data_IF_948974564877
#
_entry.id   IF_948974564877
#
_cell.length_a   1.000
_cell.length_b   1.000
_cell.length_c   1.000
_cell.angle_alpha   90.00
_cell.angle_beta   90.00
_cell.angle_gamma   90.00
#
_symmetry.space_group_name_H-M   'P 1'
#
loop_
_entity.id
_entity.type
_entity.pdbx_description
1 polymer ?
#
# COMPACT_ATOMS: atom_id res chain seq x y z
N UNK A 1 -15.23 -3.73 -7.65
CA UNK A 1 -16.25 -3.01 -7.50
C UNK A 1 -16.39 -2.43 -6.13
N UNK A 2 -15.56 -1.26 -6.31
CA UNK A 2 -15.72 -0.62 -4.41
C UNK A 2 -16.80 0.03 -4.37
N UNK A 3 -17.76 -0.64 -3.03
CA UNK A 3 -19.11 -0.01 -2.98
C UNK A 3 -18.36 0.83 -1.55
N UNK A 4 -17.91 2.19 -1.62
CA UNK A 4 -18.20 2.95 -0.35
C UNK A 4 -19.51 2.68 -0.04
N UNK A 5 -20.09 2.44 0.81
CA UNK A 5 -21.54 2.48 1.38
C UNK A 5 -21.57 3.82 2.08
N UNK A 6 -21.84 4.30 1.06
CA UNK A 6 -22.66 5.75 1.85
C UNK A 6 -24.17 5.46 1.82
N UNK A 7 -24.70 5.09 2.78
CA UNK A 7 -25.40 4.46 3.37
C UNK A 7 -25.53 4.67 5.07
N UNK A 8 -25.74 6.18 5.47
CA UNK A 8 -26.62 6.22 6.84
C UNK A 8 -25.66 5.89 7.69
N UNK A 9 -25.03 6.53 8.57
CA UNK A 9 -24.55 7.43 10.26
C UNK A 9 -23.47 8.03 10.34
N UNK A 10 -23.73 9.31 10.37
CA UNK A 10 -22.65 10.09 11.40
C UNK A 10 -20.85 9.66 10.68
N UNK A 11 -20.56 10.41 9.69
CA UNK A 11 -19.28 10.40 9.03
C UNK A 11 -18.22 11.36 9.87
N UNK A 12 -18.20 10.97 11.25
CA UNK A 12 -17.05 11.55 11.97
C UNK A 12 -15.85 11.19 11.73
N UNK A 13 -15.35 12.03 10.60
CA UNK A 13 -13.79 11.31 10.08
C UNK A 13 -12.83 12.02 9.44
N UNK A 14 -11.87 11.99 9.83
CA UNK A 14 -10.69 13.11 9.49
C UNK A 14 -10.38 12.38 8.00
N UNK A 15 -10.46 14.58 7.47
CA UNK A 15 -10.17 14.74 6.34
C UNK A 15 -8.40 14.53 5.74
N UNK A 16 -7.46 14.36 4.94
CA UNK A 16 -6.77 14.56 4.61
C UNK A 16 -6.83 15.26 2.90
N UNK A 17 -5.99 16.67 2.68
CA UNK A 17 -6.38 16.84 1.00
C UNK A 17 -5.26 16.04 0.27
N UNK A 18 -5.98 15.80 -0.83
CA UNK A 18 -5.90 15.45 -2.06
C UNK A 18 -5.48 13.39 -1.98
N UNK A 19 -6.28 13.21 -0.36
CA UNK A 19 -6.39 11.82 -0.25
C UNK A 19 -7.63 10.78 -1.30
N UNK A 20 -8.23 11.72 -2.26
CA UNK A 20 -9.23 11.00 -3.55
C UNK A 20 -8.44 10.65 -4.35
N UNK A 21 -7.69 11.28 -4.51
CA UNK A 21 -6.72 11.63 -6.01
C UNK A 21 -6.01 10.70 -5.81
N UNK A 22 -5.08 10.52 -4.23
CA UNK A 22 -4.33 9.34 -4.35
C UNK A 22 -4.85 7.83 -4.29
N UNK A 23 -6.00 7.57 -4.06
CA UNK A 23 -6.50 6.86 -4.31
C UNK A 23 -7.06 6.49 -5.82
N UNK A 24 -7.29 7.69 -6.52
CA UNK A 24 -7.38 7.19 -7.80
C UNK A 24 -6.19 7.20 -8.72
N UNK A 25 -5.15 7.91 -8.37
CA UNK A 25 -3.59 7.47 -8.94
C UNK A 25 -3.98 5.95 -8.50
N UNK A 26 -3.53 5.27 -7.45
CA UNK A 26 -3.30 3.99 -7.51
C UNK A 26 -4.68 3.13 -8.28
N UNK A 27 -5.40 3.06 -8.33
CA UNK A 27 -6.80 2.98 -9.54
C UNK A 27 -5.80 2.49 -11.28
N UNK A 28 -5.37 3.77 -11.39
CA UNK A 28 -4.61 4.26 -13.09
C UNK A 28 -3.27 3.19 -12.64
N UNK A 29 -2.10 3.74 -11.64
CA UNK A 29 -1.42 2.51 -11.61
C UNK A 29 -1.89 1.14 -11.76
N UNK A 30 -3.02 -0.09 -10.89
CA UNK A 30 -3.63 -0.66 -10.61
C UNK A 30 -3.73 -1.48 -12.57
N UNK A 31 -4.26 -0.31 -13.27
CA UNK A 31 -4.95 -0.53 -14.56
C UNK A 31 -4.04 -0.78 -15.35
N UNK A 32 -2.73 0.35 -15.57
CA UNK A 32 -1.35 0.18 -16.20
C UNK A 32 -1.11 -0.98 -16.20
N UNK A 33 -0.53 -1.11 -14.82
CA UNK A 33 0.10 -2.69 -14.41
C UNK A 33 -0.52 -3.77 -14.91
N UNK A 34 -2.03 -3.98 -14.93
CA UNK A 34 -2.60 -5.10 -15.47
C UNK A 34 -2.37 -4.94 -17.00
N UNK A 35 -2.38 -4.33 -17.65
CA UNK A 35 -2.65 -4.10 -19.00
C UNK A 35 -1.62 -4.55 -19.70
N UNK A 36 0.01 -4.03 -18.97
CA UNK A 36 0.85 -4.40 -19.00
C UNK A 36 1.27 -5.69 -18.77
N UNK A 37 0.75 -6.61 -17.70
CA UNK A 37 0.40 -7.91 -17.70
C UNK A 37 -0.11 -8.77 -18.53
N UNK A 38 -1.06 -8.51 -18.80
CA UNK A 38 -2.06 -9.38 -19.70
C UNK A 38 -1.19 -9.06 -21.16
N UNK A 39 -1.13 -8.02 -22.14
CA UNK A 39 -0.32 -7.48 -23.57
C UNK A 39 1.61 -8.50 -23.00
N UNK A 40 2.01 -8.49 -21.98
CA UNK A 40 3.61 -8.49 -21.81
C UNK A 40 3.40 -10.49 -21.80
N UNK A 41 1.86 -10.99 -21.58
CA UNK A 41 1.58 -12.69 -20.98
C UNK A 41 2.38 -12.67 -19.55
N UNK A 42 2.23 -11.68 -18.67
CA UNK A 42 3.41 -12.05 -17.47
C UNK A 42 2.93 -11.87 -16.16
N UNK A 43 2.85 -12.48 -14.98
CA UNK A 43 2.14 -12.28 -14.15
C UNK A 43 3.51 -12.42 -12.49
N UNK A 44 3.35 -11.94 -11.39
CA UNK A 44 4.12 -12.66 -10.38
C UNK A 44 3.32 -13.93 -10.49
N UNK A 45 4.52 -14.98 -9.93
CA UNK A 45 4.45 -16.24 -9.32
C UNK A 45 3.29 -16.32 -8.22
N UNK A 46 2.40 -17.53 -8.07
CA UNK A 46 1.85 -17.35 -7.55
C UNK A 46 1.82 -17.78 -5.89
N UNK A 47 1.13 -16.73 -4.51
CA UNK A 47 1.80 -16.54 -3.27
C UNK A 47 3.47 -16.20 -3.10
N UNK A 48 3.81 -15.62 -3.91
CA UNK A 48 5.23 -14.98 -3.85
C UNK A 48 4.70 -13.96 -2.82
N UNK A 49 6.64 -13.94 -1.87
CA UNK A 49 6.40 -12.75 -0.89
C UNK A 49 7.91 -12.48 -0.97
N UNK A 50 8.23 -12.57 -2.21
CA UNK A 50 9.87 -11.88 -2.60
C UNK A 50 10.11 -10.45 -2.14
N UNK A 51 8.87 -9.50 -2.57
CA UNK A 51 9.28 -8.56 -2.46
C UNK A 51 8.51 -8.27 -1.20
N UNK A 52 7.66 -8.54 -0.19
CA UNK A 52 7.49 -8.24 0.90
C UNK A 52 8.81 -8.63 2.22
N UNK A 53 9.81 -9.39 1.63
CA UNK A 53 10.81 -10.11 2.33
C UNK A 53 12.28 -9.15 2.32
N UNK A 54 11.81 -7.94 1.19
CA UNK A 54 12.63 -6.69 1.25
C UNK A 54 12.89 -6.09 2.77
N UNK A 55 14.11 -6.11 2.99
CA UNK A 55 14.34 -5.04 4.68
C UNK A 55 13.38 -3.74 4.26
N UNK A 56 12.97 -3.68 5.59
CA UNK A 56 12.04 -2.15 5.48
C UNK A 56 12.64 -0.98 5.38
N UNK A 57 14.25 -1.02 5.89
CA UNK A 57 14.63 0.05 5.57
C UNK A 57 14.92 0.25 4.38
N UNK A 58 14.70 -0.42 2.88
CA UNK A 58 15.08 -0.80 1.86
C UNK A 58 14.01 -0.22 0.90
N UNK A 59 12.78 -0.13 1.50
CA UNK A 59 11.63 0.37 0.96
C UNK A 59 11.19 1.62 1.60
N UNK A 60 11.20 2.66 0.34
CA UNK A 60 10.68 3.87 1.38
C UNK A 60 9.76 4.50 0.43
N UNK A 61 8.71 4.96 1.43
CA UNK A 61 7.48 5.76 0.84
C UNK A 61 7.41 6.68 1.47
N UNK A 62 6.17 7.63 1.41
CA UNK A 62 5.72 8.88 2.32
C UNK A 62 4.56 8.74 3.25
N UNK A 63 4.84 9.37 4.41
CA UNK A 63 3.67 9.24 5.18
C UNK A 63 2.03 9.23 4.77
N UNK A 64 1.80 9.99 3.55
CA UNK A 64 0.27 9.94 2.58
C UNK A 64 0.40 8.95 2.22
N UNK A 65 1.13 8.20 1.77
CA UNK A 65 0.77 6.79 0.93
C UNK A 65 0.33 5.93 2.25
N UNK A 66 0.74 5.96 3.03
CA UNK A 66 -0.07 5.19 4.32
C UNK A 66 -1.42 5.61 4.63
N UNK A 67 -1.78 7.19 4.73
CA UNK A 67 -2.76 7.64 5.47
C UNK A 67 -4.11 6.80 4.80
N UNK A 68 -4.82 6.07 3.83
CA UNK A 68 -5.49 5.17 3.69
C UNK A 68 -5.44 4.01 4.40
N UNK A 69 -4.87 3.65 4.81
CA UNK A 69 -4.39 2.16 5.38
C UNK A 69 -4.45 2.88 7.00
N UNK A 70 -4.24 3.68 7.66
CA UNK A 70 -4.16 4.33 8.65
C UNK A 70 -5.35 5.41 8.94
N UNK A 71 -6.11 5.15 8.10
CA UNK A 71 -7.96 6.25 8.61
C UNK A 71 -8.49 4.72 8.52
N UNK A 72 -8.25 3.50 7.79
CA UNK A 72 -8.80 2.36 8.02
C UNK A 72 -8.81 1.41 9.34
N UNK A 73 -7.62 1.57 9.76
CA UNK A 73 -7.03 1.12 11.27
C UNK A 73 -7.47 1.60 12.35
N UNK A 74 -7.58 2.84 12.32
CA UNK A 74 -8.40 3.50 13.28
C UNK A 74 -10.04 3.34 13.30
N UNK A 75 -10.44 3.57 12.16
CA UNK A 75 -11.89 3.09 12.00
C UNK A 75 -12.12 1.23 12.30
N UNK A 76 -11.45 1.23 12.29
CA UNK A 76 -11.78 -0.71 12.78
C UNK A 76 -11.24 -0.97 14.22
N UNK A 77 -10.39 -0.48 15.08
CA UNK A 77 -9.80 -0.28 16.00
C UNK A 77 -8.93 -0.97 16.70
N UNK A 78 -7.94 -0.98 15.43
CA UNK A 78 -7.00 -2.05 15.00
C UNK A 78 -5.53 -0.77 15.07
N UNK A 79 -5.43 0.47 15.21
CA UNK A 79 -4.56 1.63 14.46
C UNK A 79 -3.66 1.28 15.79
N UNK A 80 -3.80 0.97 17.22
CA UNK A 80 -3.07 1.38 18.24
C UNK A 80 -2.01 0.05 18.21
N UNK A 81 -2.37 -1.46 17.97
CA UNK A 81 -2.37 -2.67 17.57
C UNK A 81 -0.85 -2.64 16.36
N UNK A 82 -1.34 -1.73 15.64
CA UNK A 82 -0.58 -1.85 14.35
C UNK A 82 0.45 -0.61 14.21
N UNK A 83 0.24 0.58 15.79
CA UNK A 83 1.23 1.79 15.70
C UNK A 83 2.17 1.12 17.00
N UNK A 84 1.71 -0.15 17.74
CA UNK A 84 2.82 -0.12 18.50
C UNK A 84 3.82 -1.51 17.69
N UNK A 85 3.63 -2.10 17.08
CA UNK A 85 4.53 -3.31 16.20
C UNK A 85 4.92 -2.48 15.20
N UNK A 86 4.89 -1.28 14.39
CA UNK A 86 5.93 -0.50 14.45
C UNK A 86 6.80 -0.16 14.37
N UNK A 87 6.33 0.63 16.33
CA UNK A 87 7.18 1.35 16.92
C UNK A 87 8.44 0.39 17.32
N UNK A 88 8.25 -1.27 17.27
CA UNK A 88 8.84 -2.50 17.92
C UNK A 88 9.87 -2.67 16.54
N UNK A 89 9.54 -1.75 15.54
CA UNK A 89 10.26 -3.05 14.58
C UNK A 89 11.87 -2.65 14.05
N UNK A 90 12.31 -4.13 13.99
CA UNK A 90 13.82 -3.78 13.78
C UNK A 90 14.00 -3.04 12.16
N UNK A 91 15.00 -2.20 12.08
CA UNK A 91 15.56 -1.80 10.80
C UNK A 91 15.85 -2.72 9.40
N UNK A 92 15.93 -3.53 10.15
CA UNK A 92 16.28 -4.72 9.26
C UNK A 92 15.24 -5.61 8.94
N UNK A 93 14.42 -5.92 9.62
CA UNK A 93 13.26 -6.60 9.55
C UNK A 93 12.25 -6.73 8.24
N UNK A 94 11.21 -7.08 7.70
CA UNK A 94 10.84 -7.28 6.67
C UNK A 94 9.30 -6.19 7.40
N UNK A 95 8.78 -5.31 6.25
CA UNK A 95 7.68 -4.87 6.47
C UNK A 95 6.59 -5.66 7.48
N UNK A 96 6.21 -4.90 9.11
CA UNK A 96 5.19 -5.34 9.66
C UNK A 96 3.90 -5.67 9.51
N UNK A 97 3.46 -5.43 8.42
CA UNK A 97 2.62 -5.72 7.75
C UNK A 97 2.44 -6.94 6.55
N UNK A 98 3.42 -7.67 7.03
CA UNK A 98 4.26 -9.41 6.01
C UNK A 98 2.79 -9.71 6.95
N UNK A 99 2.26 -10.75 5.79
CA UNK A 99 1.91 -11.98 6.12
C UNK A 99 2.47 -13.40 5.26
N UNK A 100 3.34 -14.08 6.78
CA UNK A 100 3.94 -15.48 6.05
C UNK A 100 2.77 -16.31 5.84
N UNK A 101 1.70 -16.48 6.21
CA UNK A 101 0.76 -17.57 5.83
C UNK A 101 0.22 -17.64 4.48
N UNK A 102 0.41 -18.24 3.73
CA UNK A 102 0.72 -18.80 2.40
C UNK A 102 -1.00 -18.93 2.18
N UNK A 103 -1.79 -20.04 2.74
CA UNK A 103 -3.19 -20.16 2.48
C UNK A 103 -3.74 -19.17 2.70
N UNK A 104 -3.88 -17.73 3.55
CA UNK A 104 -4.78 -17.15 3.78
C UNK A 104 -4.60 -15.98 2.74
N UNK A 105 -3.40 -15.94 2.06
CA UNK A 105 -3.13 -14.94 1.08
C UNK A 105 -2.69 -15.49 -0.06
N UNK A 106 -3.58 -15.60 -1.18
CA UNK A 106 -2.53 -16.28 -2.21
C UNK A 106 -2.07 -14.96 -3.48
N UNK A 107 -2.89 -13.94 -3.38
CA UNK A 107 -2.39 -12.70 -4.22
C UNK A 107 -1.04 -12.39 -3.41
N UNK A 108 0.00 -12.81 -2.43
CA UNK A 108 1.10 -12.35 -1.97
C UNK A 108 1.31 -11.75 -0.78
N UNK A 109 2.52 -11.24 0.19
CA UNK A 109 2.53 -11.03 1.50
C UNK A 109 1.51 -9.87 2.12
N UNK A 110 1.47 -8.96 1.25
CA UNK A 110 0.95 -8.35 2.26
C UNK A 110 -0.65 -8.17 3.35
N UNK A 111 -0.31 -8.20 4.48
CA UNK A 111 -1.95 -8.58 4.97
C UNK A 111 -2.95 -7.27 4.75
N UNK A 112 -2.47 -6.10 3.83
CA UNK A 112 -3.50 -4.78 3.38
C UNK A 112 -2.69 -4.70 2.00
N UNK A 113 -3.38 -5.46 1.26
CA UNK A 113 -3.13 -5.67 -0.06
C UNK A 113 -3.75 -4.31 -1.14
N UNK A 114 -4.77 -4.15 -0.49
CA UNK A 114 -5.35 -3.02 -1.15
C UNK A 114 -5.14 -1.43 -0.94
N UNK A 115 -4.47 -1.75 -0.08
CA UNK A 115 -4.04 -0.49 0.38
C UNK A 115 -1.92 0.05 0.66
N UNK A 116 -1.65 -0.98 -0.43
CA UNK A 116 -0.54 -0.70 -0.27
C UNK A 116 0.15 0.59 -0.68
N UNK A 117 1.47 0.56 -0.26
CA UNK A 117 1.96 2.18 -0.94
C UNK A 117 2.01 1.66 -2.21
N UNK A 118 3.07 3.07 -3.36
CA UNK A 118 2.87 2.97 -4.27
C UNK A 118 4.05 2.43 -4.92
N UNK A 119 5.36 1.98 -3.93
CA UNK A 119 6.51 1.32 -4.31
C UNK A 119 5.92 -0.10 -4.15
N UNK A 120 5.12 -0.29 -3.39
CA UNK A 120 4.91 -2.28 -3.04
C UNK A 120 3.71 -2.65 -3.64
N UNK A 121 3.29 -1.62 -4.70
CA UNK A 121 2.66 -1.83 -6.00
C UNK A 121 3.39 -2.09 -7.38
N UNK A 122 4.55 -1.35 -7.31
CA UNK A 122 5.48 -1.18 -8.71
C UNK A 122 6.83 -2.53 -8.21
N UNK A 123 7.12 -2.89 -7.02
CA UNK A 123 7.92 -3.99 -7.23
C UNK A 123 8.02 -5.48 -8.32
N UNK A 124 6.59 -5.72 -8.50
CA UNK A 124 6.41 -6.92 -9.22
C UNK A 124 7.04 -6.57 -11.27
N UNK A 125 6.23 -5.05 -11.68
CA UNK A 125 6.58 -4.28 -12.80
C UNK A 125 6.76 -3.03 -12.68
N UNK A 126 7.64 -2.41 -13.56
CA UNK A 126 7.83 -1.26 -13.42
C UNK A 126 8.99 -0.45 -14.50
N UNK A 127 8.87 0.16 -14.90
CA UNK A 127 10.16 0.80 -15.71
C UNK A 127 10.81 1.95 -14.82
N UNK A 128 12.21 2.37 -15.17
CA UNK A 128 12.97 3.62 -14.75
C UNK A 128 13.14 4.21 -15.82
N UNK A 129 13.12 5.40 -16.03
CA UNK A 129 14.35 6.12 -17.15
C UNK A 129 15.39 5.78 -17.30
N UNK A 130 16.28 5.87 -18.41
CA UNK A 130 17.16 6.10 -18.61
C UNK A 130 17.88 7.65 -19.21
N UNK A 131 19.22 8.18 -19.14
CA UNK A 131 19.33 9.21 -19.29
C UNK A 131 19.14 10.21 -20.37
N UNK A 132 18.56 9.20 -21.36
CA UNK A 132 17.32 9.91 -22.66
C UNK A 132 15.98 9.56 -22.56
N UNK A 133 15.88 9.72 -21.32
CA UNK A 133 14.18 9.75 -21.01
C UNK A 133 13.20 8.34 -21.40
N UNK A 134 14.21 7.38 -22.01
CA UNK A 134 13.25 6.04 -22.14
C UNK A 134 13.03 5.33 -21.00
N UNK A 135 11.75 4.50 -21.38
CA UNK A 135 11.99 3.15 -20.04
C UNK A 135 12.48 2.52 -20.45
N UNK A 136 12.89 1.81 -19.46
CA UNK A 136 14.11 0.92 -19.57
C UNK A 136 13.71 -0.38 -17.79
N UNK A 137 12.64 -1.01 -18.84
CA UNK A 137 11.92 -2.53 -17.45
C UNK A 137 12.58 -2.67 -16.33
N UNK A 138 12.05 -2.67 -15.03
CA UNK A 138 12.47 -3.31 -14.36
C UNK A 138 11.30 -4.69 -13.94
N UNK A 139 11.84 -5.61 -13.86
CA UNK A 139 11.10 -6.55 -13.67
C UNK A 139 11.91 -7.56 -11.73
N UNK A 140 10.49 -7.96 -11.52
CA UNK A 140 10.76 -8.99 -10.34
C UNK A 140 12.24 -9.74 -10.56
N UNK A 141 12.96 -10.32 -9.83
CA UNK A 141 14.14 -11.03 -10.02
C UNK A 141 13.74 -12.42 -10.06
N UNK A 142 12.80 -12.64 -9.63
CA UNK A 142 11.95 -14.68 -9.54
C UNK A 142 11.52 -14.74 -10.82
N UNK A 143 10.64 -13.57 -11.61
CA UNK A 143 10.37 -13.67 -13.06
C UNK A 143 11.27 -13.85 -13.91
N UNK A 144 12.53 -12.69 -14.07
CA UNK A 144 13.18 -13.06 -14.94
C UNK A 144 14.16 -14.39 -14.57
N UNK A 145 14.10 -14.92 -13.42
CA UNK A 145 14.80 -16.27 -13.68
C UNK A 145 14.40 -17.36 -14.13
N UNK A 146 12.82 -17.30 -13.91
CA UNK A 146 12.09 -18.54 -14.13
C UNK A 146 11.49 -18.37 -15.71
N UNK A 147 11.89 -17.04 -16.65
CA UNK A 147 11.51 -16.95 -17.70
C UNK A 147 12.85 -16.34 -18.11
N UNK A 148 14.01 -16.80 -18.68
CA UNK A 148 14.85 -16.26 -19.53
C UNK A 148 14.65 -15.62 -21.00
N UNK A 149 15.00 -14.41 -21.41
CA UNK A 149 14.37 -13.78 -22.60
C UNK A 149 12.64 -13.13 -22.59
N UNK A 150 12.18 -13.07 -21.61
CA UNK A 150 11.24 -12.00 -20.87
C UNK A 150 11.62 -10.79 -20.88
N UNK A 151 12.62 -10.22 -20.20
CA UNK A 151 12.72 -9.35 -19.84
C UNK A 151 12.75 -8.47 -21.77
N UNK A 152 13.74 -9.30 -22.50
CA UNK A 152 14.04 -8.54 -23.51
C UNK A 152 12.84 -8.24 -24.56
N UNK A 153 12.13 -9.52 -24.47
CA UNK A 153 10.76 -9.43 -25.33
C UNK A 153 10.01 -7.96 -24.86
N UNK A 154 9.93 -8.29 -23.29
CA UNK A 154 8.75 -7.49 -22.62
C UNK A 154 10.06 -5.55 -23.13
N UNK A 155 10.90 -5.73 -22.79
CA UNK A 155 11.50 -4.04 -23.30
C UNK A 155 10.85 -3.71 -24.97
N UNK A 156 11.13 -4.90 -25.66
CA UNK A 156 10.59 -4.73 -26.91
C UNK A 156 9.27 -3.95 -27.25
N UNK A 157 8.30 -5.03 -26.52
CA UNK A 157 7.18 -3.82 -26.29
C UNK A 157 6.68 -2.84 -26.13
N UNK A 158 7.62 -2.33 -25.17
CA UNK A 158 7.64 -0.92 -24.43
C UNK A 158 8.57 -0.15 -25.41
N UNK A 159 9.29 -0.49 -26.24
CA UNK A 159 9.89 0.11 -27.23
C UNK A 159 8.59 0.49 -28.57
N UNK A 160 8.08 -0.60 -28.33
CA UNK A 160 7.00 -0.48 -29.68
C UNK A 160 6.03 0.41 -28.57
N UNK A 161 5.90 1.31 -27.65
CA UNK A 161 4.97 1.73 -27.12
C UNK A 161 3.52 1.02 -26.10
N UNK A 162 4.27 0.32 -25.50
CA UNK A 162 3.17 -0.66 -24.66
C UNK A 162 3.38 0.15 -23.43
N UNK A 163 2.59 0.92 -22.93
CA UNK A 163 2.50 1.65 -21.42
C UNK A 163 3.21 0.29 -20.40
N UNK A 164 3.81 1.42 -19.70
CA UNK A 164 4.61 0.75 -18.87
C UNK A 164 4.45 1.85 -17.24
N UNK A 165 4.30 1.30 -16.40
CA UNK A 165 3.93 2.57 -15.05
C UNK A 165 6.11 2.74 -14.73
N UNK A 166 6.37 3.71 -15.16
CA UNK A 166 7.74 4.42 -14.45
C UNK A 166 7.42 4.68 -13.47
N UNK A 167 8.33 4.56 -12.23
CA UNK A 167 8.39 4.56 -10.82
C UNK A 167 8.37 6.15 -10.70
N UNK A 168 9.30 6.83 -11.25
CA UNK A 168 9.62 8.64 -10.75
C UNK A 168 8.40 9.55 -11.01
N UNK A 169 7.59 9.19 -12.30
CA UNK A 169 6.32 9.36 -12.47
C UNK A 169 5.38 9.43 -11.93
N UNK A 170 5.11 8.09 -11.33
CA UNK A 170 4.30 8.19 -10.50
C UNK A 170 4.64 8.97 -8.91
N UNK A 171 5.93 8.80 -8.32
CA UNK A 171 6.20 9.14 -7.25
C UNK A 171 6.31 10.61 -6.90
N UNK A 172 6.66 11.32 -8.14
CA UNK A 172 6.38 12.45 -8.30
C UNK A 172 5.39 12.83 -8.11
N UNK A 173 4.17 12.32 -8.84
CA UNK A 173 2.53 12.80 -8.54
C UNK A 173 2.18 12.90 -7.51
N UNK A 174 2.71 11.59 -6.53
CA UNK A 174 2.33 11.39 -5.49
C UNK A 174 2.80 12.52 -4.62
N UNK A 175 4.25 13.20 -4.53
CA UNK A 175 4.30 14.09 -3.94
C UNK A 175 3.98 15.72 -4.37
N UNK A 176 3.01 15.78 -5.32
CA UNK A 176 2.25 17.04 -5.57
C UNK A 176 0.99 16.99 -5.22
N UNK A 177 0.26 15.96 -4.56
CA UNK A 177 -1.29 15.60 -4.49
C UNK A 177 -1.22 16.19 -2.69
N UNK A 178 0.35 15.91 -2.22
CA UNK A 178 0.12 16.66 -0.28
C UNK A 178 1.12 17.27 -0.67
N UNK A 179 2.23 17.82 -0.63
CA UNK A 179 3.19 18.59 -0.16
C UNK A 179 3.90 18.30 0.75
N UNK A 180 3.21 18.23 1.67
CA UNK A 180 3.35 17.94 3.01
C UNK A 180 3.64 16.96 3.84
N UNK A 181 2.86 15.86 3.53
CA UNK A 181 3.12 14.55 3.64
C UNK A 181 4.00 13.70 2.79
N UNK A 182 3.75 13.71 1.46
CA UNK A 182 4.37 13.03 0.18
C UNK A 182 5.30 13.47 -0.74
N UNK A 183 5.95 14.40 0.05
CA UNK A 183 7.56 14.63 -0.54
C UNK A 183 8.38 13.84 0.33
N UNK A 184 8.36 14.22 1.74
CA UNK A 184 9.56 13.25 2.26
C UNK A 184 9.12 11.74 2.26
N UNK A 185 10.42 11.06 2.16
CA UNK A 185 9.88 9.51 2.06
C UNK A 185 10.85 8.77 3.39
N UNK A 186 10.04 7.87 3.95
CA UNK A 186 11.06 7.01 5.33
C UNK A 186 11.20 5.26 4.83
N UNK A 187 11.70 4.85 5.42
CA UNK A 187 11.46 3.56 5.42
C UNK A 187 9.72 3.02 6.01
N UNK A 188 9.74 2.03 5.15
CA UNK A 188 8.17 1.78 5.16
C UNK A 188 7.56 1.54 7.07
N UNK A 189 8.28 1.08 7.77
CA UNK A 189 7.50 0.46 8.99
C UNK A 189 7.44 2.43 9.76
N UNK A 190 8.33 2.85 9.39
CA UNK A 190 8.14 4.26 9.72
C UNK A 190 7.44 5.23 9.55
N UNK A 191 7.38 5.05 7.39
CA UNK A 191 5.89 5.68 7.26
C UNK A 191 4.74 5.06 7.43
N UNK A 192 4.87 4.22 8.19
CA UNK A 192 3.31 3.54 8.86
C UNK A 192 3.21 4.50 10.33
N UNK A 193 4.21 4.10 10.60
CA UNK A 193 4.05 4.73 11.58
C UNK A 193 3.88 5.95 12.42
N UNK A 194 4.19 7.10 11.31
CA UNK A 194 4.28 8.49 11.17
C UNK A 194 2.55 8.39 10.94
N UNK A 195 2.09 7.54 10.04
CA UNK A 195 0.93 8.09 9.45
C UNK A 195 -0.34 7.46 10.88
N UNK A 196 0.12 6.62 11.06
CA UNK A 196 -0.54 6.08 12.21
C UNK A 196 -1.00 7.58 13.04
N UNK A 197 0.26 7.91 13.95
CA UNK A 197 0.08 8.88 14.54
C UNK A 197 -0.47 10.02 14.34
N UNK A 198 0.20 10.61 12.95
CA UNK A 198 -0.71 11.75 12.22
C UNK A 198 -2.50 11.99 11.85
N UNK A 199 -2.88 10.41 11.75
CA UNK A 199 -4.05 9.80 12.24
C UNK A 199 -4.89 10.30 13.11
N UNK A 200 -4.49 9.39 14.52
CA UNK A 200 -4.79 9.57 15.61
C UNK A 200 -4.70 11.08 16.15
N UNK A 201 -3.60 11.50 15.77
CA UNK A 201 -3.71 13.19 16.17
C UNK A 201 -4.76 13.74 15.82
N UNK A 202 -4.77 13.56 14.44
CA UNK A 202 -6.23 14.48 13.91
C UNK A 202 -7.46 14.27 14.41
N UNK A 203 -7.71 13.14 14.85
CA UNK A 203 -9.08 12.63 15.27
C UNK A 203 -8.94 13.01 16.81
N UNK A 204 -8.17 12.80 17.26
CA UNK A 204 -8.08 13.11 18.83
C UNK A 204 -8.36 14.79 18.28
N UNK A 205 -7.89 15.47 17.94
CA UNK A 205 -7.72 17.32 18.06
C UNK A 205 -9.28 17.44 17.54
N UNK A 206 -10.39 16.66 16.62
CA UNK A 206 -11.58 16.90 15.92
C UNK A 206 -12.47 16.44 17.47
N UNK A 207 -11.83 15.39 18.19
CA UNK A 207 -12.89 15.19 19.37
C UNK A 207 -13.38 14.18 19.58
N UNK A 208 -12.87 13.44 18.06
CA UNK A 208 -13.09 12.08 17.74
C UNK A 208 -12.48 11.13 18.21
N UNK A 209 -12.66 10.27 19.23
CA UNK A 209 -12.56 8.63 19.96
C UNK A 209 -11.80 7.69 19.22
N UNK A 210 -11.90 7.98 17.57
CA UNK A 210 -11.36 6.70 16.68
C UNK A 210 -11.79 5.42 17.02
N UNK A 211 -13.21 5.29 17.87
CA UNK A 211 -13.10 3.88 18.45
C UNK A 211 -14.72 4.23 17.65
N UNK A 212 -15.21 3.37 17.46
CA UNK A 212 -16.78 3.18 17.14
C UNK A 212 -17.43 3.20 18.33
N UNK A 213 -17.87 4.07 18.64
CA UNK A 213 -19.33 3.74 20.00
C UNK A 213 -20.06 2.12 20.30
N UNK A 214 -19.42 1.35 20.49
CA UNK A 214 -20.59 0.63 21.19
C UNK A 214 -21.22 0.92 22.17
N UNK A 215 -22.43 1.23 21.82
CA UNK A 215 -23.40 1.35 22.73
C UNK A 215 -22.94 -0.44 23.42
N UNK A 216 -23.37 -0.20 25.29
CA UNK A 216 -23.16 -1.29 25.68
C UNK A 216 -24.38 -2.15 25.55
N UNK A 217 -23.69 -3.36 25.37
CA UNK A 217 -25.00 -4.13 25.51
C UNK A 217 -26.01 -4.27 26.39
N UNK A 218 -27.29 -4.01 26.21
CA UNK A 218 -28.25 -3.59 27.56
C UNK A 218 -28.34 -4.72 28.19
N UNK A 219 -27.81 -5.84 27.78
CA UNK A 219 -27.79 -7.34 28.85
C UNK A 219 -26.36 -7.18 29.23
N UNK A 220 -26.06 -7.44 30.34
CA UNK A 220 -24.98 -7.99 31.10
C UNK A 220 -25.17 -9.49 30.56
N UNK A 221 -23.59 -10.26 29.89
CA UNK A 221 -23.77 -11.57 29.61
C UNK A 221 -24.02 -11.95 31.08
N UNK A 222 -24.56 -13.57 30.39
CA UNK A 222 -25.32 -13.85 31.92
C UNK A 222 -24.28 -15.15 32.31
N UNK A 223 -23.85 -14.52 33.45
CA UNK A 223 -22.56 -16.03 33.80
C UNK A 223 -23.32 -17.32 33.09
N UNK A 224 -22.52 -17.95 32.93
CA UNK A 224 -22.94 -19.56 33.30
C UNK A 224 -23.08 -20.32 34.80
N UNK A 225 -24.31 -20.47 35.26
CA UNK A 225 -24.34 -21.04 36.43
C UNK A 225 -23.48 -22.28 36.63
N UNK A 226 -22.25 -22.39 37.80
CA UNK A 226 -21.84 -23.63 37.91
C UNK A 226 -21.40 -24.79 36.54
#
# INVERSE_FOLDING_TARGET
>A
MFIINQTGNNNHGVSFDGLEDLLALYREVDTVTDNFKKQGQVDCLASCRECCRTPAANIEVSVFEFLPLSIHLWQTGKAEFWLARAAEAAPDSPCVLLNENTLLQPEGGCRFYAWRPLLCRLFGFSAVENKYGQPVISLCRRITQEKPGLREKLQRLVEGGLPVPINSHYARRVSLLNPALGQTRHPINKALLLALETTGFRLALAGEDGHPHETPPSVPPVGRPA
#
